data_IF_706883555372
#
_entry.id   IF_706883555372
#
_cell.length_a   1.000
_cell.length_b   1.000
_cell.length_c   1.000
_cell.angle_alpha   90.00
_cell.angle_beta   90.00
_cell.angle_gamma   90.00
#
_symmetry.space_group_name_H-M   'P 1'
#
loop_
_entity.id
_entity.type
_entity.pdbx_description
1 polymer ?
#
# COMPACT_ATOMS: atom_id res chain seq x y z
N UNK A 1 -2.29 -19.32 -10.94
CA UNK A 1 -3.14 -18.95 -11.44
C UNK A 1 -3.78 -16.90 -10.88
N UNK A 2 -3.67 -16.26 -11.51
CA UNK A 2 -3.69 -14.79 -11.36
C UNK A 2 -5.66 -14.94 -10.69
N UNK A 3 -5.47 -14.04 -10.03
CA UNK A 3 -7.24 -13.27 -9.37
C UNK A 3 -6.80 -12.20 -8.39
N UNK A 4 -7.78 -11.61 -8.58
CA UNK A 4 -7.96 -10.18 -7.95
C UNK A 4 -7.34 -10.51 -6.32
N UNK A 5 -6.21 -9.43 -6.19
CA UNK A 5 -5.92 -9.22 -4.57
C UNK A 5 -6.31 -8.33 -3.75
N UNK A 6 -6.95 -9.00 -2.52
CA UNK A 6 -7.06 -7.89 -1.25
C UNK A 6 -5.94 -7.99 -0.43
N UNK A 7 -5.58 -6.39 -0.27
CA UNK A 7 -4.51 -5.89 0.46
C UNK A 7 -4.88 -5.31 2.04
N UNK A 8 -4.60 -5.87 2.57
CA UNK A 8 -4.52 -4.71 4.05
C UNK A 8 -3.39 -4.85 4.88
N UNK A 9 -3.44 -3.72 5.90
CA UNK A 9 -2.09 -3.69 6.39
C UNK A 9 -2.44 -2.74 7.18
N UNK A 10 -1.28 -3.11 8.65
CA UNK A 10 -1.47 -1.85 9.94
C UNK A 10 -0.06 -1.03 10.03
N UNK A 11 -0.26 0.20 10.21
CA UNK A 11 0.88 0.51 10.91
C UNK A 11 1.02 1.59 12.07
N UNK A 12 2.38 1.02 12.41
CA UNK A 12 2.65 1.96 13.80
C UNK A 12 2.90 3.49 13.40
N UNK A 13 1.53 3.98 14.14
CA UNK A 13 1.19 5.00 14.09
C UNK A 13 2.55 6.22 15.01
N UNK A 14 3.63 5.38 15.62
CA UNK A 14 4.11 6.35 16.61
C UNK A 14 5.58 6.42 16.07
N UNK A 15 5.91 5.00 15.28
CA UNK A 15 7.39 5.21 14.16
C UNK A 15 6.49 6.58 13.06
N UNK A 16 5.64 6.12 12.68
CA UNK A 16 4.88 6.97 11.28
C UNK A 16 4.72 8.41 11.92
N UNK A 17 4.70 9.01 12.82
CA UNK A 17 4.59 10.21 13.76
C UNK A 17 6.44 10.73 13.75
N UNK A 18 7.28 9.82 14.44
CA UNK A 18 8.53 10.12 14.05
C UNK A 18 8.86 10.67 12.92
N UNK A 19 8.87 9.90 11.65
CA UNK A 19 8.98 9.76 10.22
C UNK A 19 8.71 11.07 9.73
N UNK A 20 7.61 10.89 9.75
CA UNK A 20 6.78 11.91 9.18
C UNK A 20 5.42 13.34 9.55
N UNK A 21 6.19 12.96 11.65
CA UNK A 21 5.23 14.12 12.07
C UNK A 21 3.49 13.70 12.00
N UNK A 22 3.21 13.20 10.78
CA UNK A 22 1.75 12.87 11.41
C UNK A 22 1.36 11.56 10.33
N UNK A 23 0.65 10.93 11.38
CA UNK A 23 0.68 9.39 10.80
C UNK A 23 0.07 9.23 9.75
N UNK A 24 -1.28 10.41 9.38
CA UNK A 24 -2.12 10.44 8.37
C UNK A 24 -1.31 10.48 7.10
N UNK A 25 -0.18 10.99 6.79
CA UNK A 25 0.73 11.40 5.57
C UNK A 25 1.28 9.97 5.05
N UNK A 26 1.00 8.96 5.81
CA UNK A 26 1.23 7.92 5.93
C UNK A 26 0.38 6.92 4.89
N UNK A 27 -1.13 7.13 5.51
CA UNK A 27 -1.93 6.54 5.23
C UNK A 27 -1.98 7.18 3.48
N UNK A 28 -1.94 8.19 3.08
CA UNK A 28 -2.30 9.15 2.30
C UNK A 28 -1.06 8.93 1.07
N UNK A 29 0.02 8.46 1.88
CA UNK A 29 1.16 7.97 1.11
C UNK A 29 0.70 7.15 0.14
N UNK A 30 0.67 6.00 0.73
CA UNK A 30 -0.21 4.77 0.93
C UNK A 30 -1.30 4.39 0.07
N UNK A 31 -2.15 5.43 -0.04
CA UNK A 31 -3.50 5.71 -0.67
C UNK A 31 -3.40 5.89 -2.14
N UNK A 32 -2.82 6.99 -2.37
CA UNK A 32 -2.46 7.27 -3.87
C UNK A 32 -1.24 6.20 -4.16
N UNK A 33 -0.29 5.52 -3.91
CA UNK A 33 0.23 4.81 -4.60
C UNK A 33 -0.32 3.43 -4.92
N UNK A 34 -1.31 3.11 -4.07
CA UNK A 34 -2.42 1.69 -4.37
C UNK A 34 -3.36 2.44 -6.02
N UNK A 35 -3.65 3.52 -5.49
CA UNK A 35 -4.91 4.30 -6.64
C UNK A 35 -3.84 4.20 -8.17
N UNK A 36 -2.84 4.33 -7.93
CA UNK A 36 -1.69 4.63 -8.84
C UNK A 36 -1.29 3.31 -9.59
N UNK A 37 -1.32 2.41 -8.95
CA UNK A 37 -1.11 1.11 -9.27
C UNK A 37 -2.34 0.37 -9.58
N UNK A 38 -3.37 0.65 -9.94
CA UNK A 38 -4.52 -0.16 -9.99
C UNK A 38 -5.05 -1.01 -8.95
N UNK A 39 -5.21 -0.17 -8.06
CA UNK A 39 -6.41 -0.95 -6.73
C UNK A 39 -7.46 0.29 -6.45
N UNK A 40 -8.09 -0.05 -6.12
CA UNK A 40 -9.53 0.47 -5.60
C UNK A 40 -9.83 0.61 -3.87
N UNK A 41 -9.83 1.33 -3.55
CA UNK A 41 -9.80 1.74 -1.66
C UNK A 41 -11.36 1.43 -1.26
N UNK A 42 -11.50 0.49 -0.41
CA UNK A 42 -12.73 0.12 0.21
C UNK A 42 -13.00 0.92 1.47
N UNK A 43 -12.18 0.35 2.28
CA UNK A 43 -12.35 0.85 3.39
C UNK A 43 -11.17 0.94 4.27
N UNK A 44 -10.73 1.94 5.22
CA UNK A 44 -9.61 1.62 6.16
C UNK A 44 -8.46 1.64 5.57
N UNK A 45 -7.66 0.69 5.83
CA UNK A 45 -5.98 0.04 4.97
C UNK A 45 -6.64 -0.88 4.23
N UNK A 46 -7.37 -1.52 3.38
CA UNK A 46 -8.35 -2.50 2.55
C UNK A 46 -8.49 -1.83 1.18
N UNK A 47 -7.58 -2.47 0.33
CA UNK A 47 -7.28 -2.22 -0.97
C UNK A 47 -8.12 -3.49 -2.05
N UNK A 48 -8.36 -3.65 -3.24
CA UNK A 48 -8.83 -4.71 -4.06
C UNK A 48 -7.99 -4.12 -5.43
N UNK A 49 -7.25 -4.84 -5.69
CA UNK A 49 -6.84 -4.75 -7.51
C UNK A 49 -7.93 -4.78 -7.85
N UNK A 50 -7.78 -3.80 -9.04
CA UNK A 50 -8.97 -3.58 -10.31
C UNK A 50 -8.80 -5.09 -11.23
N UNK A 51 -7.65 -5.31 -11.59
CA UNK A 51 -7.55 -6.75 -12.21
C UNK A 51 -7.00 -8.10 -11.72
N UNK A 52 -6.77 -9.23 -12.27
CA UNK A 52 -6.61 -10.27 -11.28
C UNK A 52 -4.92 -10.22 -11.27
N UNK A 53 -4.28 -10.39 -10.55
CA UNK A 53 -2.84 -10.80 -10.25
C UNK A 53 -2.63 -11.68 -9.69
N UNK A 54 -1.30 -12.16 -10.44
CA UNK A 54 -0.26 -13.10 -9.70
C UNK A 54 0.56 -12.81 -8.76
N UNK A 55 1.44 -13.94 -8.63
CA UNK A 55 2.33 -13.56 -7.30
C UNK A 55 3.24 -12.93 -7.72
N UNK A 56 3.76 -12.88 -8.81
CA UNK A 56 5.56 -11.66 -9.58
C UNK A 56 4.57 -10.23 -9.51
N UNK A 57 3.69 -10.66 -10.03
CA UNK A 57 2.55 -8.99 -9.94
C UNK A 57 2.45 -8.18 -8.52
N UNK A 58 2.49 -9.44 -7.37
CA UNK A 58 2.07 -8.59 -6.21
C UNK A 58 3.62 -8.49 -5.48
N UNK A 59 4.51 -9.17 -6.09
CA UNK A 59 5.61 -8.91 -5.59
C UNK A 59 6.55 -7.51 -6.55
N UNK A 60 6.20 -7.20 -7.52
CA UNK A 60 6.99 -6.24 -8.76
C UNK A 60 6.23 -4.49 -7.48
N UNK A 61 4.28 -4.97 -7.04
CA UNK A 61 3.83 -3.87 -6.44
C UNK A 61 4.52 -3.83 -5.07
N UNK A 62 5.22 -4.84 -4.47
CA UNK A 62 5.95 -4.52 -3.32
C UNK A 62 7.75 -3.69 -3.41
N UNK A 63 8.39 -4.74 -4.12
CA UNK A 63 9.50 -3.72 -5.21
C UNK A 63 9.33 -1.72 -5.54
N UNK A 64 8.14 -1.90 -5.82
CA UNK A 64 8.15 -0.55 -6.14
C UNK A 64 7.44 0.19 -4.96
N UNK A 65 7.08 -0.14 -3.78
CA UNK A 65 6.82 0.80 -2.74
C UNK A 65 7.79 1.09 -1.80
N UNK A 66 8.80 -0.04 -2.23
CA UNK A 66 10.21 0.19 -1.19
C UNK A 66 11.00 1.95 -1.39
N UNK A 67 11.09 2.25 -2.68
CA UNK A 67 11.84 3.68 -2.80
C UNK A 67 11.44 4.41 -2.19
N UNK A 68 9.74 4.50 -2.30
CA UNK A 68 9.03 5.82 -2.43
C UNK A 68 8.12 5.85 -0.90
N UNK A 69 8.48 4.99 -0.35
CA UNK A 69 8.04 5.40 1.24
C UNK A 69 9.42 4.26 2.32
N UNK A 70 10.09 4.58 2.50
CA UNK A 70 11.64 4.20 3.12
C UNK A 70 10.98 3.78 4.68
N UNK A 71 9.91 4.32 5.10
CA UNK A 71 9.47 4.01 6.49
C UNK A 71 8.90 3.00 6.45
N UNK A 72 8.65 2.23 5.88
CA UNK A 72 7.70 1.07 5.52
C UNK A 72 8.68 -0.38 6.11
N UNK A 73 10.09 0.01 5.92
CA UNK A 73 10.98 -1.04 6.52
C UNK A 73 11.20 -1.64 7.65
#
# INVERSE_FOLDING_TARGET
MAVRKVINFDLDTKALREHLGEASKGYYKIKRFMLKNGFTHRQGSGYISNDAMDEKDVRFLIEKIKPSMPWLA
#
